data_IF_138805704438
#
_entry.id   IF_138805704438
#
_cell.length_a   1.000
_cell.length_b   1.000
_cell.length_c   1.000
_cell.angle_alpha   90.00
_cell.angle_beta   90.00
_cell.angle_gamma   90.00
#
_symmetry.space_group_name_H-M   'P 1'
#
loop_
_entity.id
_entity.type
_entity.pdbx_description
1 polymer ?
#
# COMPACT_ATOMS: atom_id res chain seq x y z
N UNK A 1 -0.66 -17.29 11.89
CA UNK A 1 -0.70 -15.81 10.72
C UNK A 1 0.01 -15.18 11.82
N UNK A 2 1.34 -14.36 10.98
CA UNK A 2 1.99 -13.45 11.83
C UNK A 2 1.59 -12.09 11.73
N UNK A 3 1.53 -10.63 12.08
CA UNK A 3 1.24 -9.60 11.71
C UNK A 3 2.11 -9.07 10.89
N UNK A 4 2.36 -8.53 9.67
CA UNK A 4 2.48 -7.51 9.02
C UNK A 4 2.63 -6.41 8.43
N UNK A 5 3.70 -5.53 8.26
CA UNK A 5 3.60 -4.31 7.95
C UNK A 5 3.96 -4.14 6.62
N UNK A 6 2.97 -4.00 5.62
CA UNK A 6 3.16 -3.15 4.26
C UNK A 6 3.22 -1.97 3.86
N UNK A 7 4.79 -1.55 3.22
CA UNK A 7 4.79 -0.46 2.36
C UNK A 7 4.68 -0.58 1.20
N UNK A 8 3.55 0.29 0.16
CA UNK A 8 3.40 0.03 -1.02
C UNK A 8 4.19 1.64 -1.65
N UNK A 9 4.71 1.99 -2.05
CA UNK A 9 5.10 3.47 -2.92
C UNK A 9 4.52 3.07 -4.07
N UNK A 10 3.12 4.13 -4.23
CA UNK A 10 2.75 4.51 -5.66
C UNK A 10 2.53 6.10 -6.22
N UNK A 11 2.21 6.41 -7.62
CA UNK A 11 2.19 7.22 -7.96
C UNK A 11 0.53 7.65 -8.67
N UNK A 12 0.58 8.98 -9.03
CA UNK A 12 -0.90 9.13 -9.83
C UNK A 12 -0.47 9.89 -10.82
N UNK A 13 -0.02 9.36 -12.42
CA UNK A 13 0.31 9.93 -13.01
C UNK A 13 -0.73 10.43 -13.84
N UNK A 14 -1.97 9.50 -13.79
CA UNK A 14 -3.12 10.52 -14.49
C UNK A 14 -3.26 11.56 -14.49
N UNK A 15 -3.79 11.50 -12.98
CA UNK A 15 -3.94 12.86 -11.88
C UNK A 15 -2.58 13.92 -12.48
N UNK A 16 -1.57 13.50 -12.09
CA UNK A 16 -0.63 14.80 -12.44
C UNK A 16 -0.76 15.07 -13.86
N UNK A 17 -1.30 14.60 -14.56
CA UNK A 17 -1.25 14.75 -16.44
C UNK A 17 -2.37 15.65 -16.41
N UNK A 18 -3.99 15.01 -15.91
CA UNK A 18 -4.96 16.01 -15.92
C UNK A 18 -4.69 17.33 -15.30
N UNK A 19 -3.85 17.23 -14.32
CA UNK A 19 -3.67 19.04 -13.64
C UNK A 19 -2.18 20.06 -13.97
N UNK A 20 -1.53 19.09 -15.22
CA UNK A 20 -0.41 19.72 -15.53
C UNK A 20 0.90 19.66 -14.55
N UNK A 21 0.97 18.91 -13.40
CA UNK A 21 1.36 18.67 -11.76
C UNK A 21 2.73 17.62 -12.27
N UNK A 22 3.63 17.47 -11.74
CA UNK A 22 4.78 16.47 -12.09
C UNK A 22 4.18 15.32 -11.67
N UNK A 23 4.61 14.23 -11.84
CA UNK A 23 4.29 12.99 -10.91
C UNK A 23 4.91 12.70 -9.66
N UNK A 24 4.33 12.91 -8.76
CA UNK A 24 4.55 12.56 -7.40
C UNK A 24 4.46 11.38 -6.76
N UNK A 25 5.66 10.45 -5.94
CA UNK A 25 5.55 9.30 -5.04
C UNK A 25 4.57 9.31 -4.35
N UNK A 26 4.17 8.63 -3.67
CA UNK A 26 3.16 8.30 -2.30
C UNK A 26 3.63 7.26 -1.92
N UNK A 27 2.96 6.92 -0.50
CA UNK A 27 3.21 5.96 0.44
C UNK A 27 1.72 5.45 0.94
N UNK A 28 1.97 4.27 1.23
CA UNK A 28 0.56 3.39 1.40
C UNK A 28 0.91 2.76 2.37
N UNK A 29 0.30 2.74 3.88
CA UNK A 29 0.75 1.62 4.46
C UNK A 29 -0.28 0.30 5.32
N UNK A 30 -0.39 -0.83 4.55
CA UNK A 30 -1.21 -1.45 5.10
C UNK A 30 -0.45 -2.57 6.87
N UNK A 31 -1.53 -2.68 7.18
CA UNK A 31 -1.27 -3.75 8.29
C UNK A 31 -2.53 -5.05 8.21
N UNK A 32 -1.50 -6.44 8.00
CA UNK A 32 -1.95 -7.28 7.16
C UNK A 32 -1.75 -8.78 8.25
N UNK A 33 -2.75 -9.66 8.56
CA UNK A 33 -2.29 -11.04 8.95
C UNK A 33 -2.50 -11.90 7.67
N UNK A 34 -0.90 -12.26 8.15
CA UNK A 34 -0.51 -13.52 6.79
C UNK A 34 0.13 -14.38 7.01
N UNK A 35 0.40 -15.93 6.67
CA UNK A 35 1.01 -17.00 6.55
C UNK A 35 2.60 -16.69 6.43
N UNK A 36 2.97 -16.01 5.64
CA UNK A 36 4.44 -15.34 5.14
C UNK A 36 4.49 -13.76 4.64
N UNK A 37 5.54 -13.39 4.32
CA UNK A 37 5.77 -12.19 3.87
C UNK A 37 5.14 -11.68 2.26
N UNK A 38 5.11 -12.64 1.40
CA UNK A 38 4.76 -13.15 0.27
C UNK A 38 3.24 -12.96 0.17
N UNK A 39 2.85 -13.51 0.96
CA UNK A 39 0.81 -13.58 1.16
C UNK A 39 0.62 -12.23 2.23
N UNK A 40 1.33 -11.44 2.57
CA UNK A 40 1.11 -10.37 3.82
C UNK A 40 1.45 -8.97 2.16
N UNK A 41 2.44 -9.30 1.27
CA UNK A 41 2.51 -8.16 -0.18
C UNK A 41 0.96 -8.53 -0.74
N UNK A 42 0.85 -9.71 -1.00
CA UNK A 42 -0.35 -10.06 -2.00
C UNK A 42 -1.83 -9.70 -1.01
N UNK A 43 -1.97 -9.42 -0.24
CA UNK A 43 -3.11 -9.22 0.28
C UNK A 43 -3.06 -7.62 0.72
N UNK A 44 -1.94 -6.76 0.86
CA UNK A 44 -2.11 -5.33 1.08
C UNK A 44 -2.01 -4.79 -0.14
N UNK A 45 -1.33 -5.44 -1.36
CA UNK A 45 -1.71 -5.10 -2.85
C UNK A 45 -3.62 -5.48 -3.17
N UNK A 46 -3.78 -6.32 -3.04
CA UNK A 46 -5.42 -6.64 -2.77
C UNK A 46 -6.43 -5.14 -2.61
N UNK A 47 -6.03 -4.82 -1.05
CA UNK A 47 -6.70 -4.01 -0.25
C UNK A 47 -5.99 -2.93 -1.12
N UNK A 48 -4.77 -2.23 -2.13
CA UNK A 48 -4.75 -1.05 -2.20
C UNK A 48 -5.62 -0.93 -3.17
N UNK A 49 -5.56 -2.12 -4.20
CA UNK A 49 -6.16 -2.01 -5.73
C UNK A 49 -7.77 -1.71 -5.36
N UNK A 50 -8.75 -2.56 -3.87
CA UNK A 50 -10.04 -2.42 -3.73
C UNK A 50 -10.18 -0.82 -3.17
N UNK A 51 -9.16 -0.02 -2.33
CA UNK A 51 -9.62 1.30 -2.10
C UNK A 51 -9.27 2.14 -3.01
N UNK A 52 -8.63 1.57 -4.31
CA UNK A 52 -8.49 2.66 -5.49
C UNK A 52 -9.84 2.42 -5.97
N UNK A 53 -10.07 1.17 -6.21
CA UNK A 53 -11.51 1.24 -6.80
C UNK A 53 -13.09 1.74 -5.96
N UNK A 54 -13.07 1.62 -4.75
CA UNK A 54 -14.10 2.56 -3.70
C UNK A 54 -13.78 3.57 -3.68
N UNK A 55 -12.24 4.78 -4.08
CA UNK A 55 -12.10 6.15 -3.81
C UNK A 55 -13.25 6.65 -5.13
N UNK A 56 -13.40 5.94 -6.07
CA UNK A 56 -14.58 6.55 -7.15
C UNK A 56 -14.01 7.63 -7.74
N UNK A 57 -13.09 7.74 -7.79
CA UNK A 57 -11.83 8.74 -8.71
C UNK A 57 -11.16 8.06 -10.62
N UNK A 58 -11.52 9.27 -10.99
CA UNK A 58 -11.51 8.82 -12.53
C UNK A 58 -9.95 8.90 -12.87
N UNK A 59 -9.11 8.61 -11.90
CA UNK A 59 -7.27 8.28 -11.75
C UNK A 59 -6.82 7.36 -11.88
N UNK A 60 -5.73 6.52 -12.59
CA UNK A 60 -5.27 5.60 -12.17
C UNK A 60 -4.31 5.52 -11.03
N UNK A 61 -4.30 4.26 -9.98
CA UNK A 61 -2.63 4.51 -9.08
C UNK A 61 -1.65 3.64 -9.57
N UNK A 62 -0.81 3.52 -9.89
CA UNK A 62 0.49 2.77 -10.36
C UNK A 62 1.72 2.47 -8.79
N UNK A 63 1.49 1.28 -8.67
CA UNK A 63 2.56 0.78 -7.80
C UNK A 63 3.75 0.65 -8.39
N UNK A 64 5.01 1.25 -7.49
CA UNK A 64 6.23 1.05 -8.17
C UNK A 64 7.15 0.22 -7.07
N UNK A 65 6.79 -0.27 -5.76
CA UNK A 65 7.80 -0.82 -4.81
C UNK A 65 6.60 -1.32 -3.75
N UNK A 66 6.69 -2.48 -3.15
CA UNK A 66 6.25 -2.98 -1.91
C UNK A 66 7.37 -3.58 -1.49
N UNK A 67 7.29 -3.28 0.44
CA UNK A 67 8.31 -3.76 1.03
C UNK A 67 7.44 -3.79 2.38
N UNK A 68 7.67 -5.02 2.98
CA UNK A 68 7.03 -6.14 4.12
C UNK A 68 7.57 -6.38 5.63
N UNK A 69 7.81 -5.64 5.95
CA UNK A 69 8.21 -6.16 7.63
C UNK A 69 7.11 -6.34 8.39
N UNK A 70 7.88 -7.99 9.28
CA UNK A 70 7.32 -8.37 10.34
C UNK A 70 6.74 -7.68 11.58
N UNK A 71 5.86 -7.35 11.89
CA UNK A 71 5.67 -6.47 12.77
C UNK A 71 5.76 -7.17 14.12
N UNK A 72 6.92 -7.43 14.84
CA UNK A 72 6.99 -7.62 16.08
C UNK A 72 6.02 -6.61 16.95
N UNK A 73 4.97 -7.12 17.71
CA UNK A 73 4.12 -6.26 18.36
C UNK A 73 5.37 -6.29 19.70
N UNK A 74 6.02 -4.83 19.73
CA UNK A 74 6.30 -4.96 21.35
C UNK A 74 5.28 -4.65 22.06
N UNK A 75 5.83 -5.63 23.37
CA UNK A 75 4.93 -5.68 24.22
C UNK A 75 4.91 -3.83 24.74
N UNK A 76 3.86 -3.75 25.39
CA UNK A 76 3.56 -2.49 26.27
C UNK A 76 4.48 -2.57 27.32
N UNK A 77 5.18 -1.92 27.47
CA UNK A 77 6.42 -1.48 28.75
C UNK A 77 5.18 -1.44 29.82
N UNK A 78 4.84 -2.04 30.64
CA UNK A 78 4.51 -1.98 32.31
C UNK A 78 5.13 -0.76 33.03
#
# INVERSE_FOLDING_TARGET
>A
MEHYRVTIKYSEPTYAQTRGLDVLSYVGVFNVMAADPEDAILRATDLFHEAQRSSGVSWSREISAASCELRKVDQPTQ
#
